data_IF_691733031598
#
_entry.id   IF_691733031598
#
_cell.length_a   1.000
_cell.length_b   1.000
_cell.length_c   1.000
_cell.angle_alpha   90.00
_cell.angle_beta   90.00
_cell.angle_gamma   90.00
#
_symmetry.space_group_name_H-M   'P 1'
#
loop_
_entity.id
_entity.type
_entity.pdbx_description
1 polymer ?
#
# COMPACT_ATOMS: atom_id res chain seq x y z
N UNK A 1 -58.88 -15.77 17.42
CA UNK A 1 -57.54 -15.31 17.65
C UNK A 1 -58.19 -13.68 16.93
N UNK A 2 -58.27 -12.68 18.20
CA UNK A 2 -59.02 -11.64 17.41
C UNK A 2 -58.02 -10.92 16.93
N UNK A 3 -58.58 -9.58 15.87
CA UNK A 3 -57.63 -8.98 14.89
C UNK A 3 -57.13 -8.21 15.09
N UNK A 4 -57.25 -7.60 16.49
CA UNK A 4 -56.09 -7.06 16.81
C UNK A 4 -54.77 -7.65 17.87
N UNK A 5 -54.81 -8.99 18.24
CA UNK A 5 -54.01 -9.85 18.14
C UNK A 5 -53.29 -9.77 17.38
N UNK A 6 -53.76 -10.06 16.20
CA UNK A 6 -52.86 -10.25 14.42
C UNK A 6 -51.58 -8.83 14.18
N UNK A 7 -52.45 -7.67 14.70
CA UNK A 7 -52.24 -6.24 14.19
C UNK A 7 -50.83 -6.42 15.47
N UNK A 8 -50.81 -6.27 16.65
CA UNK A 8 -50.05 -6.60 17.56
C UNK A 8 -48.68 -7.69 17.23
N UNK A 9 -49.17 -8.89 16.93
CA UNK A 9 -48.45 -9.45 16.55
C UNK A 9 -47.33 -9.20 15.41
N UNK A 10 -47.95 -9.02 14.26
CA UNK A 10 -47.51 -8.03 12.71
C UNK A 10 -46.55 -6.85 13.42
N UNK A 11 -46.77 -6.34 14.09
CA UNK A 11 -45.69 -5.05 14.99
C UNK A 11 -44.82 -5.29 15.85
N UNK A 12 -44.61 -6.31 16.29
CA UNK A 12 -43.82 -7.27 17.12
C UNK A 12 -43.16 -7.63 15.88
N UNK A 13 -43.44 -8.54 14.94
CA UNK A 13 -42.45 -9.07 14.23
C UNK A 13 -41.61 -7.75 13.23
N UNK A 14 -42.19 -6.57 13.34
CA UNK A 14 -41.23 -6.01 11.77
C UNK A 14 -40.66 -5.04 12.71
N UNK A 15 -40.82 -5.15 14.29
CA UNK A 15 -39.65 -4.27 15.01
C UNK A 15 -38.42 -5.52 15.25
N UNK A 16 -38.96 -6.54 15.46
CA UNK A 16 -37.64 -7.57 15.08
C UNK A 16 -36.81 -7.92 14.32
N UNK A 17 -37.82 -7.58 13.14
CA UNK A 17 -37.14 -7.52 11.76
C UNK A 17 -36.11 -6.33 11.29
N UNK A 18 -36.89 -5.11 12.13
CA UNK A 18 -35.91 -3.91 11.97
C UNK A 18 -34.54 -3.79 13.05
N UNK A 19 -34.99 -4.71 13.91
CA UNK A 19 -33.78 -4.85 15.12
C UNK A 19 -32.58 -5.37 14.49
N UNK A 20 -33.10 -6.81 13.77
CA UNK A 20 -32.45 -7.64 12.49
C UNK A 20 -31.29 -7.14 11.68
N UNK A 21 -32.26 -6.30 10.85
CA UNK A 21 -31.40 -5.53 9.58
C UNK A 21 -30.65 -4.55 9.50
N UNK A 22 -31.30 -3.35 10.78
CA UNK A 22 -30.73 -2.40 11.39
C UNK A 22 -29.59 -2.66 12.78
N UNK A 23 -28.98 -3.60 12.23
CA UNK A 23 -27.80 -3.53 13.36
C UNK A 23 -27.25 -2.41 13.33
N UNK A 24 -26.98 -1.44 14.56
CA UNK A 24 -26.15 -0.63 14.51
C UNK A 24 -24.51 -0.42 13.96
N UNK A 25 -24.17 -0.14 12.96
CA UNK A 25 -22.52 -0.27 12.54
C UNK A 25 -21.80 -0.42 13.85
N UNK A 26 -21.34 -1.20 14.09
CA UNK A 26 -20.44 -0.98 15.19
C UNK A 26 -19.44 0.19 14.92
N UNK A 27 -19.29 1.23 16.01
CA UNK A 27 -18.41 2.12 15.55
C UNK A 27 -17.40 1.98 15.46
N UNK A 28 -16.78 2.94 13.91
CA UNK A 28 -15.62 2.80 13.63
C UNK A 28 -14.14 2.62 14.57
N UNK A 29 -13.73 1.80 14.37
CA UNK A 29 -12.31 2.01 15.05
C UNK A 29 -11.63 3.06 15.21
N UNK A 30 -11.34 3.72 16.17
CA UNK A 30 -10.87 5.06 16.36
C UNK A 30 -9.32 5.42 14.95
N UNK A 31 -9.77 6.54 14.20
CA UNK A 31 -8.36 6.57 13.57
C UNK A 31 -6.62 6.65 14.37
N UNK A 32 -5.55 6.09 14.32
CA UNK A 32 -4.59 6.40 15.21
C UNK A 32 -3.66 6.85 13.96
N UNK A 33 -3.06 8.08 14.23
CA UNK A 33 -2.21 9.25 13.78
C UNK A 33 -1.15 8.78 14.26
N UNK A 34 0.49 8.27 13.18
CA UNK A 34 1.28 7.79 13.44
C UNK A 34 2.12 8.81 12.79
N UNK A 35 3.56 9.69 12.94
CA UNK A 35 4.48 10.52 12.84
C UNK A 35 5.76 9.81 12.33
N UNK A 36 6.44 9.81 11.03
CA UNK A 36 7.72 10.28 11.38
C UNK A 36 8.79 11.52 10.87
N UNK A 37 9.62 10.91 10.59
CA UNK A 37 10.48 12.22 9.93
C UNK A 37 10.28 12.69 8.55
N UNK A 38 9.83 11.67 8.07
CA UNK A 38 9.53 11.95 6.41
C UNK A 38 8.20 11.10 5.97
N UNK A 39 7.50 11.39 7.13
CA UNK A 39 6.24 11.17 6.17
C UNK A 39 4.93 10.87 7.50
N UNK A 40 4.11 11.50 7.68
CA UNK A 40 2.25 11.07 8.46
C UNK A 40 1.83 10.24 8.17
N UNK A 41 1.15 9.29 9.30
CA UNK A 41 0.35 7.96 8.58
C UNK A 41 -0.95 8.40 9.27
N UNK A 42 -2.32 7.52 8.95
CA UNK A 42 -3.62 7.43 9.52
C UNK A 42 -3.95 5.87 9.66
N UNK A 43 -3.66 5.35 10.74
CA UNK A 43 -4.46 3.81 10.42
C UNK A 43 -5.82 3.65 11.16
N UNK A 44 -6.14 2.93 9.82
CA UNK A 44 -7.64 1.69 9.90
C UNK A 44 -7.50 0.78 9.73
N UNK A 45 -8.10 0.04 10.79
CA UNK A 45 -8.14 -1.57 11.04
C UNK A 45 -6.47 -1.69 10.30
N UNK A 46 -6.53 -2.82 9.14
CA UNK A 46 -5.44 -3.28 8.59
C UNK A 46 -4.45 -2.09 7.38
N UNK A 47 -5.41 -1.26 7.35
CA UNK A 47 -4.89 -0.06 6.37
C UNK A 47 -4.29 1.04 7.04
N UNK A 48 -3.09 1.72 6.58
CA UNK A 48 -2.35 2.85 6.42
C UNK A 48 -2.61 3.64 5.50
N UNK A 49 -3.67 5.19 5.89
CA UNK A 49 -3.43 6.28 4.66
C UNK A 49 -1.54 6.85 4.88
N UNK A 50 -0.92 6.77 4.41
CA UNK A 50 0.50 7.58 4.28
C UNK A 50 0.53 8.61 3.36
N UNK A 51 1.05 9.93 4.06
CA UNK A 51 1.43 10.80 3.15
C UNK A 51 2.99 10.91 3.62
N UNK A 52 3.70 11.30 2.75
CA UNK A 52 5.20 11.85 2.61
C UNK A 52 5.59 12.91 2.55
N UNK A 53 6.36 13.55 3.32
CA UNK A 53 6.59 15.10 3.43
C UNK A 53 7.18 15.18 1.82
N UNK A 54 6.83 16.48 1.75
CA UNK A 54 7.90 17.56 0.32
C UNK A 54 9.02 17.26 0.31
N UNK A 55 10.04 16.88 -1.03
CA UNK A 55 10.98 17.53 -0.55
C UNK A 55 11.99 15.36 -0.15
N UNK A 56 10.94 14.95 0.47
CA UNK A 56 11.51 13.32 1.21
C UNK A 56 11.77 12.20 -0.38
N UNK A 57 13.37 11.42 -0.24
CA UNK A 57 13.53 9.92 -1.19
C UNK A 57 12.35 9.47 -0.62
N UNK A 58 11.33 8.95 -1.59
CA UNK A 58 10.13 8.08 -1.42
C UNK A 58 10.15 6.80 -1.25
N UNK A 59 11.30 5.97 -1.95
CA UNK A 59 11.82 4.17 -1.32
C UNK A 59 11.65 4.50 0.09
N UNK A 60 13.09 5.37 0.47
CA UNK A 60 13.46 5.30 1.86
C UNK A 60 12.62 5.83 2.76
N UNK A 61 11.43 6.87 2.55
CA UNK A 61 10.27 7.28 3.14
C UNK A 61 9.68 5.99 3.72
N UNK A 62 9.20 5.07 2.36
CA UNK A 62 8.10 4.31 3.04
C UNK A 62 8.65 3.14 3.35
N UNK A 63 9.92 2.86 3.55
CA UNK A 63 11.55 1.75 4.02
C UNK A 63 11.07 1.93 5.56
N UNK A 64 11.54 3.44 5.87
CA UNK A 64 11.22 4.16 7.45
C UNK A 64 9.61 3.75 7.82
N UNK A 65 8.87 3.84 7.18
CA UNK A 65 7.18 3.91 7.61
C UNK A 65 7.14 2.19 7.75
N UNK A 66 7.28 1.29 6.90
CA UNK A 66 7.23 -0.08 7.10
C UNK A 66 7.94 -0.63 8.18
N UNK A 67 9.17 -0.20 8.48
CA UNK A 67 10.25 -0.57 9.58
C UNK A 67 9.91 -0.23 10.94
N UNK A 68 9.69 1.59 10.87
CA UNK A 68 8.61 2.25 11.86
C UNK A 68 7.49 1.38 12.96
N UNK A 69 6.30 0.35 11.95
CA UNK A 69 4.84 -0.16 12.39
C UNK A 69 5.40 -1.26 12.07
N UNK A 70 6.29 -2.08 12.03
CA UNK A 70 6.56 -3.34 11.95
C UNK A 70 5.92 -4.43 10.73
N UNK A 71 5.75 -3.93 10.07
CA UNK A 71 4.81 -4.32 8.84
C UNK A 71 6.13 -5.36 7.96
N UNK A 72 5.59 -6.97 8.28
CA UNK A 72 6.27 -7.78 7.68
C UNK A 72 5.68 -8.56 6.22
N UNK A 73 4.48 -8.01 6.26
CA UNK A 73 3.87 -8.37 4.56
C UNK A 73 2.70 -7.48 4.31
N UNK A 74 2.20 -7.28 2.94
CA UNK A 74 1.34 -5.88 2.66
C UNK A 74 1.74 -5.59 1.62
N UNK A 75 0.77 -4.90 0.93
CA UNK A 75 0.77 -4.26 -0.68
C UNK A 75 0.46 -2.41 -0.15
N UNK A 76 0.99 -2.00 -1.37
CA UNK A 76 1.36 -0.49 -0.87
C UNK A 76 0.67 -0.16 -2.51
N UNK A 77 0.04 1.21 -2.70
CA UNK A 77 -0.29 1.44 -3.76
C UNK A 77 -0.50 3.11 -3.75
N UNK A 78 -0.61 4.30 -4.64
CA UNK A 78 -0.74 5.26 -4.62
C UNK A 78 -0.66 6.21 -5.72
N UNK A 79 -0.30 7.47 -5.47
CA UNK A 79 -0.53 8.76 -6.64
C UNK A 79 0.65 9.69 -5.93
N UNK A 80 1.03 10.71 -6.57
CA UNK A 80 2.01 11.48 -6.12
C UNK A 80 2.43 12.04 -7.36
N UNK A 81 3.65 13.21 -7.21
CA UNK A 81 4.68 13.98 -7.80
C UNK A 81 5.92 13.55 -7.65
N UNK A 82 6.92 13.84 -8.33
CA UNK A 82 8.15 13.48 -8.04
C UNK A 82 9.31 14.86 -9.58
N UNK A 83 10.05 14.88 -8.85
CA UNK A 83 11.06 16.22 -9.75
C UNK A 83 12.51 15.04 -10.39
N UNK A 84 12.33 13.58 -10.02
CA UNK A 84 13.36 13.09 -10.25
C UNK A 84 13.01 11.81 -9.74
N UNK A 85 13.59 10.66 -10.38
CA UNK A 85 12.91 9.26 -10.46
C UNK A 85 14.06 8.59 -11.11
N UNK A 86 14.58 7.64 -10.38
CA UNK A 86 15.61 6.57 -11.30
C UNK A 86 14.65 4.94 -11.00
N UNK A 87 14.59 4.49 -12.43
CA UNK A 87 13.92 3.41 -12.82
C UNK A 87 14.79 2.30 -13.49
N UNK A 88 14.83 0.83 -12.92
CA UNK A 88 15.46 0.22 -13.61
C UNK A 88 14.81 -1.03 -14.07
N UNK A 89 15.69 -1.58 -15.60
CA UNK A 89 14.92 -2.32 -16.04
C UNK A 89 15.71 -4.19 -15.71
N UNK A 90 15.19 -5.14 -15.37
CA UNK A 90 15.60 -6.08 -15.28
C UNK A 90 16.05 -6.91 -16.53
N UNK A 91 17.45 -7.49 -17.33
CA UNK A 91 17.53 -7.86 -18.52
C UNK A 91 17.65 -9.14 -18.24
N UNK A 92 17.01 -10.09 -18.55
CA UNK A 92 17.21 -11.63 -18.39
C UNK A 92 18.19 -12.74 -19.06
N UNK A 93 18.54 -11.80 -19.91
CA UNK A 93 19.72 -12.51 -20.68
C UNK A 93 21.20 -12.10 -20.07
N UNK A 94 21.41 -11.16 -19.38
CA UNK A 94 22.46 -11.29 -18.70
C UNK A 94 22.31 -10.74 -16.91
N UNK A 95 20.94 -11.37 -16.76
CA UNK A 95 20.49 -11.11 -15.25
C UNK A 95 20.93 -9.81 -14.47
N UNK A 96 20.84 -8.67 -15.30
CA UNK A 96 21.69 -7.51 -14.82
C UNK A 96 20.07 -6.52 -14.69
N UNK A 97 20.12 -5.82 -13.71
CA UNK A 97 19.61 -4.41 -13.78
C UNK A 97 20.29 -3.44 -14.66
N UNK A 98 19.61 -2.55 -15.46
CA UNK A 98 19.83 -0.92 -16.31
C UNK A 98 19.31 0.10 -15.30
N UNK A 99 20.02 0.75 -14.91
CA UNK A 99 19.37 1.82 -14.25
C UNK A 99 18.81 3.26 -15.32
N UNK A 100 18.03 4.07 -15.27
CA UNK A 100 18.08 5.17 -15.99
C UNK A 100 17.21 5.89 -15.53
N UNK A 101 17.67 7.32 -14.95
CA UNK A 101 17.41 8.40 -14.52
C UNK A 101 17.06 9.60 -15.40
N UNK A 102 15.26 10.11 -14.87
CA UNK A 102 14.92 10.74 -15.45
C UNK A 102 14.32 12.49 -14.81
N UNK A 103 14.87 13.24 -15.34
CA UNK A 103 15.17 14.61 -14.59
C UNK A 103 13.73 15.52 -14.71
N UNK A 104 12.84 15.72 -13.63
CA UNK A 104 12.29 16.80 -14.09
C UNK A 104 11.25 16.45 -13.62
N UNK A 105 9.40 17.80 -13.52
CA UNK A 105 8.25 17.01 -12.74
C UNK A 105 7.84 16.15 -13.56
N UNK A 106 7.20 14.87 -12.43
CA UNK A 106 6.51 14.08 -13.60
C UNK A 106 5.18 13.90 -12.29
N UNK A 107 4.19 13.45 -12.81
CA UNK A 107 3.18 12.48 -11.85
C UNK A 107 3.03 11.18 -12.08
N UNK A 108 3.15 10.92 -10.62
CA UNK A 108 3.03 9.05 -10.14
C UNK A 108 1.79 8.90 -10.20
N UNK A 109 1.74 8.24 -11.93
CA UNK A 109 -0.30 7.84 -11.76
C UNK A 109 -0.23 6.68 -11.30
N UNK A 110 0.50 5.86 -11.04
CA UNK A 110 0.42 4.69 -9.93
C UNK A 110 1.53 4.20 -9.59
N UNK A 111 1.60 4.10 -8.21
CA UNK A 111 2.84 3.24 -7.91
C UNK A 111 2.41 2.14 -7.07
N UNK A 112 3.04 0.66 -7.29
CA UNK A 112 2.11 -0.47 -6.68
C UNK A 112 3.11 -1.41 -6.49
N UNK A 113 3.10 -2.15 -5.26
CA UNK A 113 4.48 -2.97 -4.85
C UNK A 113 4.10 -3.82 -3.39
N UNK A 114 4.52 -4.49 -3.17
CA UNK A 114 4.40 -5.72 -2.04
C UNK A 114 5.47 -5.63 -0.67
N UNK A 115 5.28 -5.34 0.11
CA UNK A 115 6.30 -5.44 1.19
C UNK A 115 6.57 -7.42 2.00
N UNK A 116 7.27 -7.45 1.85
CA UNK A 116 7.99 -8.93 2.58
C UNK A 116 9.23 -8.87 3.54
N UNK A 117 9.67 -9.90 3.71
CA UNK A 117 10.52 -10.03 4.28
C UNK A 117 11.90 -10.94 3.42
N UNK A 118 13.01 -10.46 3.86
CA UNK A 118 14.27 -11.56 2.96
C UNK A 118 15.47 -11.31 4.05
N UNK A 119 16.10 -12.51 4.50
CA UNK A 119 17.37 -13.09 5.21
C UNK A 119 16.84 -11.96 6.69
N UNK A 120 15.85 -12.16 7.33
CA UNK A 120 15.49 -11.17 8.62
C UNK A 120 15.43 -9.93 7.87
N UNK A 121 15.01 -8.87 6.85
CA UNK A 121 15.27 -7.88 6.73
C UNK A 121 14.27 -7.56 5.81
N UNK A 122 13.55 -6.07 5.99
CA UNK A 122 12.40 -5.42 5.17
C UNK A 122 12.80 -5.61 3.80
N UNK A 123 11.59 -5.89 2.79
CA UNK A 123 12.21 -6.23 1.60
C UNK A 123 10.73 -5.36 0.51
N UNK A 124 11.40 -4.22 0.69
CA UNK A 124 9.94 -3.19 0.02
C UNK A 124 10.40 -3.66 -1.92
N UNK A 125 9.37 -3.97 -2.72
CA UNK A 125 9.44 -3.73 -3.65
C UNK A 125 8.66 -2.77 -4.35
N UNK A 126 8.60 -2.05 -4.94
CA UNK A 126 8.07 -1.09 -5.85
C UNK A 126 8.03 -1.18 -7.56
N UNK A 127 6.94 -1.08 -8.41
CA UNK A 127 6.59 -0.48 -9.78
C UNK A 127 6.16 0.75 -9.72
N UNK A 128 6.53 1.62 -10.91
CA UNK A 128 5.89 2.87 -10.81
C UNK A 128 5.90 3.40 -11.68
N UNK A 129 4.68 4.22 -12.53
CA UNK A 129 4.40 4.75 -13.48
C UNK A 129 4.21 6.15 -13.56
N UNK A 130 4.68 6.94 -14.19
CA UNK A 130 5.09 8.43 -14.37
C UNK A 130 4.53 8.77 -15.73
N UNK A 131 3.79 9.84 -15.52
CA UNK A 131 3.47 10.90 -16.44
C UNK A 131 4.23 11.62 -16.83
N UNK A 132 4.92 12.40 -17.95
CA UNK A 132 5.34 13.48 -18.14
C UNK A 132 4.98 14.46 -18.36
N UNK A 133 5.32 15.76 -18.64
CA UNK A 133 4.78 17.22 -19.36
C UNK A 133 4.18 16.76 -20.86
N UNK A 134 4.70 16.04 -21.38
CA UNK A 134 3.93 15.74 -22.67
C UNK A 134 3.53 14.70 -22.77
N UNK A 135 2.87 14.17 -21.75
CA UNK A 135 1.68 13.18 -21.07
C UNK A 135 2.19 11.85 -21.80
N UNK A 136 3.58 11.75 -22.14
CA UNK A 136 4.17 10.62 -22.07
C UNK A 136 4.15 9.66 -20.82
N UNK A 137 4.18 7.82 -20.88
CA UNK A 137 4.46 6.86 -19.84
C UNK A 137 5.53 6.66 -19.97
N UNK A 138 6.08 6.77 -18.68
CA UNK A 138 7.43 6.08 -18.49
C UNK A 138 6.92 5.08 -16.58
N UNK A 139 7.70 3.68 -17.20
CA UNK A 139 7.10 2.78 -15.65
C UNK A 139 8.67 1.89 -15.92
N UNK A 140 8.63 0.93 -14.60
CA UNK A 140 9.81 0.30 -14.55
C UNK A 140 9.26 0.06 -12.47
N UNK A 141 10.70 -0.47 -12.48
CA UNK A 141 10.46 -1.06 -10.95
C UNK A 141 12.00 0.31 -10.62
N UNK A 142 11.12 1.05 -9.46
CA UNK A 142 11.28 1.97 -9.14
C UNK A 142 12.69 1.70 -7.93
N UNK A 143 13.33 2.36 -8.23
CA UNK A 143 14.89 2.36 -7.00
C UNK A 143 15.06 3.97 -6.15
N UNK A 144 14.49 4.85 -6.95
CA UNK A 144 14.49 5.87 -6.20
C UNK A 144 13.85 7.30 -6.49
N UNK A 145 12.96 8.11 -6.26
CA UNK A 145 12.41 9.19 -6.38
C UNK A 145 12.40 10.09 -5.12
N UNK A 146 12.56 11.28 -5.53
CA UNK A 146 12.35 12.45 -5.49
C UNK A 146 11.14 13.08 -5.44
N UNK A 147 10.89 13.23 -4.20
CA UNK A 147 9.24 13.98 -4.12
C UNK A 147 8.78 15.53 -4.60
N UNK A 148 8.14 15.94 -4.93
CA UNK A 148 8.15 17.19 -5.41
C UNK A 148 6.86 17.98 -5.83
N UNK A 149 6.08 18.17 -4.06
CA UNK A 149 4.44 18.17 -4.20
C UNK A 149 3.83 16.70 -3.25
N UNK A 150 2.83 16.32 -3.55
CA UNK A 150 2.31 15.37 -2.26
C UNK A 150 2.76 14.04 -3.07
N UNK A 151 2.85 13.07 -2.00
CA UNK A 151 2.70 11.89 -1.80
C UNK A 151 1.79 11.06 -1.01
N UNK A 152 1.07 10.29 -1.55
CA UNK A 152 -0.48 9.59 -0.96
C UNK A 152 -0.53 8.28 -1.59
N UNK A 153 -0.46 7.68 -0.33
CA UNK A 153 -0.27 6.56 -0.81
C UNK A 153 -1.18 5.53 0.16
N UNK A 154 -1.38 4.01 0.24
CA UNK A 154 -2.65 2.82 0.65
C UNK A 154 -1.32 1.97 1.10
N UNK A 155 -0.99 1.17 2.56
CA UNK A 155 -0.55 0.72 2.55
C UNK A 155 -1.26 -0.44 3.56
N UNK A 156 -1.40 -1.66 2.81
CA UNK A 156 -2.95 -2.80 3.18
C UNK A 156 -1.51 -3.56 3.55
N UNK A 157 -1.67 -4.12 5.15
CA UNK A 157 -1.11 -5.32 5.77
C UNK A 157 -1.96 -6.35 5.69
N UNK A 158 -1.05 -7.35 6.60
CA UNK A 158 -1.54 -8.79 6.17
C UNK A 158 -1.22 -9.26 7.54
N UNK A 159 -1.75 -8.88 8.68
CA UNK A 159 -1.77 -9.28 9.98
C UNK A 159 -1.14 -10.82 10.41
N UNK A 160 -0.56 -11.02 11.06
CA UNK A 160 -0.31 -12.53 11.49
C UNK A 160 0.44 -13.48 10.40
N UNK A 161 0.74 -13.04 9.16
CA UNK A 161 1.72 -13.91 8.36
C UNK A 161 2.51 -12.45 7.49
N UNK A 162 4.15 -13.43 7.59
CA UNK A 162 4.95 -12.87 7.42
C UNK A 162 5.35 -13.78 6.02
N UNK A 163 5.21 -13.22 5.24
CA UNK A 163 5.54 -13.21 3.50
C UNK A 163 7.21 -12.83 3.05
N UNK A 164 8.00 -13.74 3.01
CA UNK A 164 9.10 -14.56 3.03
C UNK A 164 9.73 -14.76 1.61
N UNK A 165 10.99 -13.56 0.70
CA UNK A 165 10.89 -13.95 -0.57
C UNK A 165 12.53 -14.54 -0.57
N UNK A 166 13.18 -15.31 -0.98
CA UNK A 166 14.23 -15.90 -1.30
C UNK A 166 15.02 -15.87 -2.90
N UNK A 167 16.36 -15.60 -2.94
CA UNK A 167 17.14 -15.50 -4.16
C UNK A 167 16.77 -17.01 -5.00
N UNK A 168 16.53 -16.75 -6.27
CA UNK A 168 16.82 -17.23 -7.75
C UNK A 168 17.83 -17.43 -8.33
N UNK A 169 18.69 -18.30 -8.54
CA UNK A 169 19.43 -18.46 -9.14
C UNK A 169 19.61 -18.33 -10.62
N UNK A 170 18.57 -19.09 -10.95
CA UNK A 170 18.22 -19.36 -12.45
C UNK A 170 17.82 -18.51 -13.08
N UNK A 171 16.27 -17.74 -11.78
CA UNK A 171 15.85 -16.53 -12.76
C UNK A 171 17.11 -14.95 -12.36
N UNK A 172 17.74 -15.10 -11.36
CA UNK A 172 18.27 -13.60 -10.88
C UNK A 172 17.68 -13.00 -10.32
N UNK A 173 16.30 -13.44 -9.31
CA UNK A 173 15.49 -12.55 -8.81
C UNK A 173 15.33 -13.07 -7.73
N UNK A 174 14.53 -12.08 -6.39
CA UNK A 174 13.96 -12.98 -5.19
C UNK A 174 12.38 -12.98 -5.60
N UNK A 175 12.15 -14.35 -5.51
CA UNK A 175 10.74 -14.87 -5.17
C UNK A 175 10.04 -14.90 -4.18
N UNK A 176 8.62 -14.90 -3.53
CA UNK A 176 7.77 -15.51 -2.62
C UNK A 176 8.40 -17.22 -2.50
N UNK A 177 8.89 -17.17 -0.82
CA UNK A 177 9.39 -18.92 -1.05
C UNK A 177 7.89 -19.09 0.44
N UNK A 178 7.03 -20.39 -0.61
CA UNK A 178 5.73 -20.43 0.25
C UNK A 178 6.23 -22.10 0.47
N UNK A 179 7.46 -22.30 0.31
CA UNK A 179 7.71 -23.74 0.84
C UNK A 179 8.07 -23.36 2.79
N UNK A 180 6.99 -24.48 3.42
CA UNK A 180 7.38 -24.43 4.89
C UNK A 180 8.15 -26.26 5.25
#
# INVERSE_FOLDING_TARGET
MGYKALIILNIVLLAVIARLVFKPLSPAPGIRVWEGETWTAAQYGSRYILSIKNHSELASAITSFVKARGITSGSIYGIGVVNSATLRFFDPSTQKYIDKTFDGQMEIANLTGNIAMKDGGDLIHLHVTLGTRDYQALAGHLLAASLSGAGEFVVETMPGIELEKSFDKNIGLNLYNFKK
#
